data_IF_334261972800
#
_entry.id   IF_334261972800
#
_cell.length_a   1.000
_cell.length_b   1.000
_cell.length_c   1.000
_cell.angle_alpha   90.00
_cell.angle_beta   90.00
_cell.angle_gamma   90.00
#
_symmetry.space_group_name_H-M   'P 1'
#
loop_
_entity.id
_entity.type
_entity.pdbx_description
1 polymer ?
#
# COMPACT_ATOMS: atom_id res chain seq x y z
N UNK A 1 -48.54 52.38 -10.48
CA UNK A 1 -48.15 50.93 -10.08
C UNK A 1 -47.71 50.94 -11.36
N UNK A 2 -46.22 50.98 -11.57
CA UNK A 2 -45.23 50.59 -12.60
C UNK A 2 -45.00 48.85 -12.22
N UNK A 3 -45.67 47.95 -12.62
CA UNK A 3 -45.09 46.21 -12.78
C UNK A 3 -43.85 46.28 -13.24
N UNK A 4 -42.37 46.23 -12.31
CA UNK A 4 -40.94 45.68 -12.66
C UNK A 4 -41.41 44.60 -12.89
N UNK A 5 -41.23 44.11 -14.62
CA UNK A 5 -40.91 42.89 -15.14
C UNK A 5 -39.55 42.43 -14.29
N UNK A 6 -39.33 41.23 -13.76
CA UNK A 6 -37.98 40.77 -13.42
C UNK A 6 -37.55 40.09 -15.12
N UNK A 7 -36.09 40.71 -15.11
CA UNK A 7 -35.42 40.33 -16.45
C UNK A 7 -35.21 38.84 -15.59
N UNK A 8 -35.47 37.87 -16.74
CA UNK A 8 -34.44 36.65 -16.42
C UNK A 8 -33.72 36.62 -17.14
N UNK A 9 -32.56 36.90 -15.70
CA UNK A 9 -31.06 36.79 -16.40
C UNK A 9 -30.56 35.36 -16.87
N UNK A 10 -30.62 35.51 -18.04
CA UNK A 10 -30.34 34.16 -18.60
C UNK A 10 -28.84 33.93 -18.05
N UNK A 11 -28.97 32.48 -17.90
CA UNK A 11 -27.31 31.56 -17.47
C UNK A 11 -26.65 32.03 -18.48
N UNK A 12 -25.82 33.20 -18.25
CA UNK A 12 -25.07 32.85 -19.28
C UNK A 12 -24.06 31.96 -19.85
N UNK A 13 -23.38 31.51 -20.30
CA UNK A 13 -23.22 30.04 -21.05
C UNK A 13 -21.32 29.94 -20.08
N UNK A 14 -21.46 29.27 -18.99
CA UNK A 14 -19.78 29.23 -18.42
C UNK A 14 -19.14 27.97 -18.93
N UNK A 15 -18.15 28.81 -19.47
CA UNK A 15 -17.08 28.07 -19.72
C UNK A 15 -16.40 28.34 -21.28
N UNK A 16 -15.43 27.44 -21.74
CA UNK A 16 -15.20 26.69 -23.22
C UNK A 16 -16.12 26.21 -24.06
N UNK A 17 -15.75 26.96 -24.82
CA UNK A 17 -16.41 25.96 -26.00
C UNK A 17 -16.37 24.83 -26.30
N UNK A 18 -15.00 24.56 -26.36
CA UNK A 18 -14.30 22.80 -26.44
C UNK A 18 -13.45 22.83 -25.24
N UNK A 19 -13.95 22.46 -24.19
CA UNK A 19 -13.38 22.40 -22.67
C UNK A 19 -11.94 21.55 -22.61
N UNK A 20 -11.40 22.04 -22.58
CA UNK A 20 -9.53 21.83 -22.06
C UNK A 20 -9.52 20.04 -22.13
N UNK A 21 -10.06 19.55 -20.66
CA UNK A 21 -10.05 18.66 -20.14
C UNK A 21 -11.06 17.24 -21.30
N UNK A 22 -11.88 17.75 -22.26
CA UNK A 22 -12.64 16.86 -23.26
C UNK A 22 -11.64 16.50 -24.53
N UNK A 23 -11.13 17.21 -24.67
CA UNK A 23 -9.85 17.15 -25.82
C UNK A 23 -9.10 15.73 -25.88
N UNK A 24 -9.10 14.92 -26.33
CA UNK A 24 -8.83 13.59 -26.37
C UNK A 24 -8.70 12.67 -27.60
N UNK A 25 -7.87 12.15 -28.01
CA UNK A 25 -7.11 10.96 -29.27
C UNK A 25 -6.57 10.05 -28.72
N UNK A 26 -7.33 9.52 -29.06
CA UNK A 26 -7.43 7.71 -29.06
C UNK A 26 -6.35 7.06 -29.99
N UNK A 27 -4.68 6.57 -29.99
CA UNK A 27 -3.78 6.28 -30.88
C UNK A 27 -4.19 4.97 -30.66
N UNK A 28 -4.93 4.53 -29.95
CA UNK A 28 -4.92 3.01 -29.69
C UNK A 28 -5.92 2.32 -30.68
N UNK A 29 -6.82 3.13 -31.59
CA UNK A 29 -7.91 3.17 -32.07
C UNK A 29 -6.92 3.27 -33.20
N UNK A 30 -7.39 2.04 -34.82
CA UNK A 30 -6.41 2.04 -35.95
C UNK A 30 -6.53 3.46 -36.16
N UNK A 31 -5.67 3.67 -37.21
CA UNK A 31 -5.67 5.14 -38.02
C UNK A 31 -6.97 5.35 -39.12
N UNK A 32 -7.49 6.36 -39.36
CA UNK A 32 -8.67 6.42 -40.56
C UNK A 32 -10.04 6.05 -39.72
N UNK A 33 -10.15 4.98 -38.57
CA UNK A 33 -11.58 4.39 -38.12
C UNK A 33 -12.31 5.69 -37.86
N UNK A 34 -11.92 6.69 -36.82
CA UNK A 34 -12.75 8.21 -36.48
C UNK A 34 -12.98 9.31 -37.11
N UNK A 35 -12.27 9.14 -38.40
CA UNK A 35 -12.56 9.97 -39.37
C UNK A 35 -13.48 9.41 -40.71
N UNK A 36 -13.72 8.32 -41.05
CA UNK A 36 -14.15 7.45 -41.78
C UNK A 36 -15.05 6.00 -41.58
N UNK A 37 -15.19 5.62 -40.67
CA UNK A 37 -15.47 4.37 -40.35
C UNK A 37 -16.47 4.73 -39.26
N UNK A 38 -16.04 5.17 -37.82
CA UNK A 38 -16.75 4.99 -36.52
C UNK A 38 -16.67 6.17 -35.64
N UNK A 39 -17.31 6.69 -34.98
CA UNK A 39 -16.76 7.67 -33.78
C UNK A 39 -17.13 6.64 -32.78
N UNK A 40 -15.46 6.73 -31.92
CA UNK A 40 -15.13 5.79 -30.77
C UNK A 40 -15.86 6.74 -29.11
N UNK A 41 -16.39 6.34 -28.49
CA UNK A 41 -17.06 7.11 -27.36
C UNK A 41 -16.89 6.37 -25.88
N UNK A 42 -16.27 7.19 -25.21
CA UNK A 42 -15.49 6.87 -23.74
C UNK A 42 -15.37 7.59 -22.79
N UNK A 43 -15.57 7.12 -21.56
CA UNK A 43 -15.69 8.24 -20.46
C UNK A 43 -13.60 8.20 -20.13
N UNK A 44 -13.40 8.42 -20.84
CA UNK A 44 -11.60 8.13 -21.04
C UNK A 44 -10.82 9.11 -19.90
N UNK A 45 -11.75 10.14 -19.48
CA UNK A 45 -10.95 10.51 -17.86
C UNK A 45 -10.60 9.40 -16.60
N UNK A 46 -11.46 8.16 -16.75
CA UNK A 46 -11.65 6.99 -15.54
C UNK A 46 -9.96 6.72 -15.73
N UNK A 47 -9.77 6.41 -17.21
CA UNK A 47 -8.52 6.09 -17.39
C UNK A 47 -7.35 6.58 -16.97
N UNK A 48 -7.67 8.41 -17.61
CA UNK A 48 -6.36 9.27 -17.34
C UNK A 48 -6.70 9.64 -15.79
N UNK A 49 -7.46 9.09 -14.57
CA UNK A 49 -6.74 9.46 -13.45
C UNK A 49 -5.80 9.31 -12.91
N UNK A 50 -5.18 9.67 -12.51
CA UNK A 50 -3.39 9.78 -11.55
C UNK A 50 -3.65 8.77 -10.75
N UNK A 51 -2.57 8.22 -10.37
CA UNK A 51 -2.21 7.59 -9.32
C UNK A 51 -2.09 8.11 -8.14
N UNK A 52 -1.96 9.45 -7.63
CA UNK A 52 -2.71 10.63 -6.71
C UNK A 52 -3.63 10.46 -6.35
N UNK A 53 -4.81 10.36 -7.75
CA UNK A 53 -6.63 10.51 -7.71
C UNK A 53 -6.62 8.99 -6.90
N UNK A 54 -5.73 7.97 -7.74
CA UNK A 54 -6.65 6.74 -7.30
C UNK A 54 -6.13 5.96 -6.12
N UNK A 55 -5.02 6.90 -5.92
CA UNK A 55 -4.33 6.38 -4.21
C UNK A 55 -3.23 5.24 -5.27
N UNK A 56 -3.53 4.55 -5.89
CA UNK A 56 -2.29 2.98 -6.49
C UNK A 56 -0.94 3.75 -6.19
N UNK A 57 -0.10 2.18 -5.63
CA UNK A 57 1.14 2.42 -5.39
C UNK A 57 1.42 1.30 -6.11
N UNK A 58 3.21 1.57 -6.74
CA UNK A 58 3.83 0.45 -7.83
C UNK A 58 4.42 0.09 -6.57
N UNK A 59 4.10 -1.56 -6.19
CA UNK A 59 5.51 -2.33 -5.67
C UNK A 59 6.21 -2.85 -6.40
N UNK A 60 7.44 -3.16 -5.95
CA UNK A 60 7.95 -4.43 -6.61
C UNK A 60 7.11 -5.35 -7.35
N UNK A 61 7.10 -5.87 -8.65
CA UNK A 61 6.94 -6.93 -9.31
C UNK A 61 7.52 -7.88 -9.27
N UNK A 62 7.35 -9.23 -8.82
CA UNK A 62 8.43 -10.51 -9.06
C UNK A 62 8.17 -11.10 -9.91
N UNK A 63 9.28 -11.74 -10.61
CA UNK A 63 8.88 -12.45 -11.90
C UNK A 63 7.93 -13.78 -11.54
N UNK A 64 7.35 -13.99 -13.32
CA UNK A 64 6.28 -14.67 -12.99
C UNK A 64 6.63 -16.05 -12.20
N UNK A 65 7.73 -17.26 -12.09
CA UNK A 65 8.01 -18.13 -11.55
C UNK A 65 7.86 -17.56 -9.90
N UNK A 66 8.11 -16.59 -9.31
CA UNK A 66 8.23 -16.52 -7.84
C UNK A 66 6.88 -16.10 -7.81
N UNK A 67 5.86 -15.33 -8.98
CA UNK A 67 4.35 -14.78 -8.52
C UNK A 67 3.59 -16.11 -8.61
N UNK A 68 4.37 -17.56 -8.48
CA UNK A 68 3.37 -18.70 -8.19
C UNK A 68 2.63 -18.89 -6.55
N UNK A 69 4.49 -18.80 -6.30
CA UNK A 69 4.45 -19.18 -4.75
C UNK A 69 4.28 -18.01 -3.87
N UNK A 70 3.01 -18.81 -2.88
CA UNK A 70 2.61 -18.13 -1.95
C UNK A 70 4.32 -17.30 -0.90
N UNK A 71 4.16 -16.33 -0.66
CA UNK A 71 5.10 -16.17 0.37
C UNK A 71 4.94 -16.53 1.52
N UNK A 72 5.71 -17.01 2.48
CA UNK A 72 5.72 -17.94 3.91
C UNK A 72 6.33 -16.76 5.11
N UNK A 73 7.43 -15.81 4.74
CA UNK A 73 7.78 -14.87 5.66
C UNK A 73 8.10 -13.29 5.25
N UNK A 74 7.91 -12.56 6.55
CA UNK A 74 8.26 -11.22 5.97
C UNK A 74 9.29 -10.32 7.25
N UNK A 75 10.24 -9.11 6.83
CA UNK A 75 10.39 -8.74 7.39
C UNK A 75 9.52 -7.58 7.69
N UNK A 76 9.32 -7.40 9.21
CA UNK A 76 8.52 -5.63 9.64
C UNK A 76 9.10 -5.08 10.81
N UNK A 77 8.82 -3.99 10.62
CA UNK A 77 9.16 -2.89 11.99
C UNK A 77 7.97 -3.14 13.25
N UNK A 78 8.36 -3.66 14.15
CA UNK A 78 7.04 -4.04 14.98
C UNK A 78 6.46 -2.65 15.97
N UNK A 79 5.21 -2.42 15.73
CA UNK A 79 5.02 -1.19 16.48
C UNK A 79 4.98 -1.31 17.87
N UNK A 80 5.41 0.17 18.38
CA UNK A 80 5.37 -0.31 19.60
C UNK A 80 4.32 -0.19 20.30
N UNK A 81 3.82 0.12 21.87
CA UNK A 81 2.51 -0.74 22.44
C UNK A 81 1.50 0.73 22.46
N UNK A 82 2.09 1.62 22.61
CA UNK A 82 1.23 3.19 22.86
C UNK A 82 2.29 3.79 21.38
N UNK A 83 1.00 4.01 20.75
CA UNK A 83 1.85 5.28 19.14
C UNK A 83 0.63 5.60 18.65
N UNK A 84 0.70 6.97 17.92
CA UNK A 84 -0.02 7.50 17.58
C UNK A 84 -1.13 6.89 16.41
N UNK A 85 -0.51 6.23 15.34
CA UNK A 85 -0.47 5.56 14.27
C UNK A 85 -1.63 4.47 14.69
N UNK A 86 -1.67 3.19 15.75
CA UNK A 86 -2.54 2.29 16.17
C UNK A 86 -4.07 3.01 16.78
N UNK A 87 -3.70 4.27 17.37
CA UNK A 87 -5.25 5.30 18.04
C UNK A 87 -5.73 5.84 16.74
N UNK A 88 -4.83 6.30 15.59
CA UNK A 88 -5.87 6.63 14.55
C UNK A 88 -6.23 6.00 13.63
N UNK A 89 -5.67 4.62 13.20
CA UNK A 89 -6.40 3.54 12.33
C UNK A 89 -7.15 2.94 13.15
N UNK A 90 -7.63 2.97 14.60
CA UNK A 90 -8.86 2.16 15.13
C UNK A 90 -9.85 4.04 15.30
N UNK A 91 -9.88 5.03 15.24
CA UNK A 91 -10.61 5.55 15.09
C UNK A 91 -11.22 5.44 13.67
N UNK A 92 -10.44 5.39 12.29
CA UNK A 92 -10.46 5.00 11.03
C UNK A 92 -11.53 4.09 10.72
N UNK A 93 -11.23 2.45 11.71
CA UNK A 93 -11.77 1.49 11.90
C UNK A 93 -13.29 1.57 12.37
N UNK A 94 -13.39 2.16 13.16
CA UNK A 94 -14.51 2.34 14.16
C UNK A 94 -15.56 3.49 13.45
N UNK A 95 -14.88 4.31 12.05
CA UNK A 95 -15.86 5.37 11.16
C UNK A 95 -15.67 4.25 10.46
N UNK A 96 -15.38 3.28 9.84
CA UNK A 96 -15.69 2.22 8.65
C UNK A 96 -17.16 1.57 9.19
N UNK A 97 -16.62 1.15 10.36
CA UNK A 97 -17.58 0.52 10.59
C UNK A 97 -18.72 0.42 11.31
N UNK A 98 -19.16 2.10 11.82
CA UNK A 98 -20.24 2.80 11.96
C UNK A 98 -20.98 3.20 10.41
N UNK A 99 -20.28 3.03 9.19
CA UNK A 99 -20.98 3.70 8.05
C UNK A 99 -21.46 2.00 7.18
N UNK A 100 -20.55 1.46 7.37
CA UNK A 100 -19.93 -0.02 6.29
C UNK A 100 -19.67 -1.26 7.09
N UNK A 101 -20.23 -1.58 8.12
CA UNK A 101 -19.76 -2.57 9.00
C UNK A 101 -20.18 -3.99 8.68
N UNK A 102 -20.52 -4.03 7.24
CA UNK A 102 -19.98 -5.79 6.37
C UNK A 102 -18.97 -5.62 6.11
N UNK A 103 -18.08 -4.32 5.95
CA UNK A 103 -16.40 -4.78 5.68
C UNK A 103 -15.56 -4.94 6.72
N UNK A 104 -16.52 -5.18 7.95
CA UNK A 104 -15.50 -5.71 8.68
C UNK A 104 -14.53 -6.68 8.71
N UNK A 105 -14.77 -8.05 7.94
CA UNK A 105 -13.74 -9.26 7.88
C UNK A 105 -12.52 -8.83 6.88
N UNK A 106 -12.53 -7.35 6.49
CA UNK A 106 -11.68 -6.79 5.62
C UNK A 106 -10.20 -6.34 6.26
N UNK A 107 -10.98 -5.33 7.26
CA UNK A 107 -9.61 -4.65 8.53
C UNK A 107 -8.85 -5.95 8.72
N UNK A 108 -7.68 -4.76 8.96
CA UNK A 108 -6.71 -6.14 9.64
C UNK A 108 -6.66 -5.55 11.45
N UNK A 109 -6.76 -6.52 11.83
CA UNK A 109 -6.88 -6.56 13.18
C UNK A 109 -5.24 -5.63 14.19
N UNK A 110 -5.89 -4.67 14.83
CA UNK A 110 -4.84 -3.77 15.39
C UNK A 110 -3.47 -4.61 15.76
N UNK A 111 -3.83 -5.06 16.81
CA UNK A 111 -2.38 -6.35 17.03
C UNK A 111 -1.86 -6.80 15.87
N UNK A 112 -2.33 -7.20 14.67
CA UNK A 112 -1.54 -7.24 14.13
C UNK A 112 -0.78 -6.53 13.14
N UNK A 113 -0.95 -4.90 13.47
CA UNK A 113 -0.24 -3.93 12.75
C UNK A 113 1.28 -4.12 12.44
N UNK A 114 1.83 -3.43 11.96
CA UNK A 114 3.36 -3.67 11.06
C UNK A 114 3.57 -2.70 10.17
N UNK A 115 5.12 -2.51 10.08
CA UNK A 115 5.83 -2.00 8.96
C UNK A 115 6.08 -3.04 8.01
N UNK A 116 5.32 -3.72 7.35
CA UNK A 116 6.07 -4.72 6.03
C UNK A 116 7.27 -3.99 5.60
N UNK A 117 8.52 -4.39 5.62
CA UNK A 117 9.69 -4.22 5.09
C UNK A 117 10.28 -4.74 3.46
N UNK A 118 9.55 -5.93 3.59
CA UNK A 118 10.09 -6.93 2.58
C UNK A 118 9.26 -7.98 2.81
N UNK A 119 8.91 -9.15 1.71
CA UNK A 119 8.48 -9.96 1.40
C UNK A 119 9.18 -11.27 1.07
N UNK A 120 9.14 -12.13 1.78
CA UNK A 120 9.95 -13.38 1.12
C UNK A 120 9.37 -15.07 0.89
N UNK A 121 9.83 -16.02 0.29
CA UNK A 121 9.27 -17.68 0.28
C UNK A 121 10.68 -18.04 0.76
N UNK A 122 10.35 -18.91 1.61
CA UNK A 122 11.30 -19.98 2.42
C UNK A 122 10.87 -21.41 2.27
N UNK A 123 11.13 -22.43 1.81
CA UNK A 123 11.29 -23.79 1.72
C UNK A 123 11.20 -24.34 3.32
N UNK A 124 10.26 -24.76 2.95
CA UNK A 124 10.26 -25.63 4.81
C UNK A 124 11.61 -26.51 5.04
N UNK A 125 11.83 -27.77 4.04
CA UNK A 125 13.35 -27.92 4.01
C UNK A 125 14.34 -27.49 4.06
N UNK A 126 14.99 -26.41 4.26
CA UNK A 126 15.97 -25.20 4.26
C UNK A 126 15.30 -24.61 5.34
N UNK A 127 14.10 -24.42 5.92
CA UNK A 127 13.52 -22.88 6.82
C UNK A 127 14.85 -22.62 7.77
N UNK A 128 15.17 -23.63 8.64
CA UNK A 128 15.90 -23.41 9.59
C UNK A 128 17.58 -23.04 9.00
N UNK A 129 18.37 -23.44 8.17
CA UNK A 129 19.58 -22.63 7.58
C UNK A 129 19.50 -21.28 7.17
N UNK A 130 18.06 -21.38 6.52
CA UNK A 130 17.51 -20.00 5.79
C UNK A 130 17.04 -18.63 6.69
N UNK A 131 16.69 -19.45 7.51
CA UNK A 131 16.69 -18.12 8.72
C UNK A 131 17.90 -17.99 9.50
N UNK A 132 18.65 -18.82 9.69
CA UNK A 132 20.03 -18.35 10.68
C UNK A 132 20.30 -17.44 10.37
N UNK A 133 20.79 -17.34 8.08
CA UNK A 133 21.38 -16.28 7.97
C UNK A 133 20.63 -15.06 7.49
N UNK A 134 19.27 -15.44 7.18
CA UNK A 134 18.43 -14.32 7.42
C UNK A 134 18.79 -13.58 8.46
N UNK A 135 18.40 -13.87 9.70
CA UNK A 135 18.98 -13.25 11.25
C UNK A 135 20.03 -12.89 11.32
N UNK A 136 21.28 -13.28 10.78
CA UNK A 136 22.31 -12.52 10.67
C UNK A 136 23.06 -11.35 10.16
N UNK A 137 22.08 -11.26 8.67
CA UNK A 137 22.49 -10.31 7.48
C UNK A 137 21.43 -9.49 8.40
N UNK A 138 19.98 -9.36 8.81
CA UNK A 138 19.09 -8.23 9.36
C UNK A 138 20.23 -7.59 10.82
N UNK A 139 20.68 -8.37 11.49
CA UNK A 139 21.43 -8.50 12.61
C UNK A 139 22.61 -7.45 12.31
N UNK A 140 22.81 -7.70 11.40
CA UNK A 140 24.70 -6.88 10.83
C UNK A 140 23.95 -5.57 9.98
N UNK A 141 23.15 -5.52 9.95
CA UNK A 141 22.14 -4.08 8.94
C UNK A 141 21.65 -3.32 9.85
N UNK A 142 21.13 -3.89 10.78
CA UNK A 142 19.90 -3.36 11.77
C UNK A 142 20.84 -2.59 13.35
N UNK A 143 21.21 -3.83 13.62
CA UNK A 143 21.85 -3.66 15.13
C UNK A 143 22.89 -1.98 15.27
N UNK A 144 23.24 -1.75 14.51
CA UNK A 144 24.29 -0.28 14.33
C UNK A 144 23.28 0.94 13.96
N UNK A 145 21.93 0.94 13.94
CA UNK A 145 21.12 2.08 13.60
C UNK A 145 20.26 2.06 15.10
N UNK A 146 20.30 3.54 15.08
CA UNK A 146 19.42 3.87 16.36
C UNK A 146 17.93 3.66 16.14
N UNK A 147 17.05 4.00 17.07
CA UNK A 147 15.69 4.09 16.59
C UNK A 147 15.32 4.78 15.62
N UNK A 148 14.43 4.12 14.73
CA UNK A 148 14.13 5.21 13.10
C UNK A 148 12.41 5.67 13.88
N UNK A 149 12.70 7.08 13.99
CA UNK A 149 11.30 8.20 13.79
C UNK A 149 10.62 8.19 12.32
N UNK A 150 9.23 7.54 12.17
CA UNK A 150 8.60 7.68 10.85
C UNK A 150 7.41 8.85 10.75
N UNK A 151 7.08 8.81 9.66
CA UNK A 151 6.04 9.88 9.47
C UNK A 151 5.18 8.88 9.04
N UNK A 152 3.62 8.96 9.46
CA UNK A 152 2.65 8.26 8.44
C UNK A 152 2.06 9.19 8.12
N UNK A 153 1.49 9.48 6.46
CA UNK A 153 0.50 10.13 5.97
C UNK A 153 -0.66 9.60 4.71
N UNK A 154 -1.42 9.79 4.86
CA UNK A 154 -2.43 9.30 3.78
C UNK A 154 -2.21 7.81 3.59
N UNK A 155 -3.26 7.43 2.38
CA UNK A 155 -3.03 5.92 2.14
C UNK A 155 -3.06 5.81 0.75
N UNK A 156 -2.48 4.09 0.33
CA UNK A 156 -2.09 3.60 -0.83
C UNK A 156 -2.75 2.03 -1.21
N UNK A 157 -2.99 2.16 -2.23
CA UNK A 157 -3.27 0.80 -3.03
C UNK A 157 -2.76 -0.26 -3.37
N UNK A 158 -2.02 -1.72 -3.28
CA UNK A 158 -1.67 -2.24 -3.95
C UNK A 158 -2.68 -3.41 -4.56
N UNK A 159 -2.28 -4.09 -5.63
CA UNK A 159 -2.80 -5.16 -6.19
C UNK A 159 -4.03 -4.65 -6.79
N UNK A 160 -4.13 -3.92 -7.47
CA UNK A 160 -5.25 -3.05 -8.10
C UNK A 160 -6.80 -3.16 -7.12
N UNK A 161 -6.28 -2.39 -6.42
CA UNK A 161 -6.94 -1.78 -4.88
C UNK A 161 -7.65 -2.71 -3.75
N UNK A 162 -6.74 -4.21 -3.84
CA UNK A 162 -7.18 -5.36 -2.93
C UNK A 162 -6.39 -5.25 -1.37
N UNK A 163 -5.39 -4.02 -1.60
CA UNK A 163 -4.62 -4.12 -0.53
C UNK A 163 -4.75 -2.58 -0.18
N UNK A 164 -5.22 -1.99 1.10
CA UNK A 164 -5.46 -0.76 1.60
C UNK A 164 -4.16 -0.51 2.60
N UNK A 165 -3.42 0.33 2.14
CA UNK A 165 -2.37 0.69 3.73
C UNK A 165 -2.10 2.10 3.77
N UNK A 166 -1.46 2.31 5.11
CA UNK A 166 -1.32 3.49 5.11
C UNK A 166 0.39 3.96 4.84
N UNK A 167 0.69 5.24 4.16
CA UNK A 167 2.41 5.58 3.71
C UNK A 167 2.73 6.41 4.52
N UNK A 168 4.18 5.60 4.75
CA UNK A 168 5.31 5.60 4.85
C UNK A 168 5.93 7.28 4.26
N UNK A 169 6.00 8.25 4.88
CA UNK A 169 6.49 9.18 4.13
C UNK A 169 8.05 9.22 3.97
N UNK A 170 8.46 10.41 3.02
CA UNK A 170 9.89 10.28 2.58
C UNK A 170 10.49 11.28 3.27
N UNK A 171 10.21 11.26 4.73
CA UNK A 171 10.48 12.47 5.42
C UNK A 171 11.05 12.03 7.07
N UNK A 172 12.12 12.54 8.01
CA UNK A 172 12.52 12.02 8.85
C UNK A 172 13.64 10.97 8.41
N UNK A 173 13.77 9.68 9.14
CA UNK A 173 14.73 8.86 9.10
C UNK A 173 14.50 7.46 8.18
N UNK A 174 13.00 7.81 7.22
CA UNK A 174 13.24 7.33 6.26
C UNK A 174 13.96 6.96 4.97
N UNK A 175 15.18 7.96 4.76
CA UNK A 175 16.12 7.13 4.44
C UNK A 175 17.16 6.81 4.34
N UNK A 176 17.53 6.70 6.10
CA UNK A 176 17.84 5.25 6.51
C UNK A 176 17.65 4.29 6.11
N UNK A 177 15.76 4.09 6.61
CA UNK A 177 14.90 3.01 6.53
C UNK A 177 15.52 1.88 5.02
N UNK A 178 15.42 3.50 4.34
CA UNK A 178 15.45 2.49 2.42
C UNK A 178 16.78 2.02 2.34
N UNK A 179 17.87 2.67 2.44
CA UNK A 179 19.30 1.94 3.04
C UNK A 179 19.59 1.05 3.30
N UNK A 180 18.84 0.73 5.05
CA UNK A 180 19.02 -0.63 5.36
C UNK A 180 17.80 -1.48 4.63
N UNK A 181 17.19 -1.50 4.39
CA UNK A 181 16.06 -2.11 3.32
C UNK A 181 17.13 -2.83 2.42
N UNK A 182 16.90 -1.60 1.34
CA UNK A 182 18.29 -1.97 0.23
C UNK A 182 19.35 -2.99 0.38
N UNK A 183 20.27 -2.65 1.41
CA UNK A 183 21.26 -3.50 1.83
C UNK A 183 20.93 -5.30 2.13
N UNK A 184 19.35 -4.98 3.37
CA UNK A 184 19.20 -6.53 3.84
C UNK A 184 18.35 -7.34 2.11
N UNK A 185 18.00 -6.34 0.84
CA UNK A 185 17.49 -7.14 -0.10
C UNK A 185 18.35 -7.48 -0.95
N UNK A 186 19.17 -6.83 -0.90
CA UNK A 186 20.91 -6.82 -1.61
C UNK A 186 21.55 -8.26 -1.33
N UNK A 187 21.67 -7.98 0.28
CA UNK A 187 22.13 -9.68 0.61
C UNK A 187 21.31 -10.67 0.83
N UNK A 188 19.86 -10.74 1.10
CA UNK A 188 18.90 -11.91 1.24
C UNK A 188 18.56 -12.11 0.08
N UNK A 189 17.85 -11.54 -0.87
CA UNK A 189 17.79 -11.70 -2.11
C UNK A 189 18.53 -11.91 -3.75
N UNK A 190 20.21 -11.56 -2.92
CA UNK A 190 21.15 -11.11 -4.60
C UNK A 190 22.43 -12.03 -3.76
N UNK A 191 22.61 -11.93 -2.90
CA UNK A 191 24.23 -13.06 -2.14
C UNK A 191 23.46 -14.34 -1.78
N UNK A 192 22.69 -14.38 -1.00
CA UNK A 192 21.53 -15.83 -0.39
C UNK A 192 20.80 -16.68 -2.03
N UNK A 193 20.58 -15.96 -2.27
CA UNK A 193 19.87 -16.23 -3.38
C UNK A 193 18.16 -16.58 -2.57
N UNK A 194 17.64 -16.43 -1.68
CA UNK A 194 16.51 -16.27 -1.11
C UNK A 194 15.42 -15.85 -2.28
N UNK A 195 14.59 -16.00 -2.11
CA UNK A 195 13.43 -15.61 -2.84
C UNK A 195 12.38 -14.37 -2.22
N UNK A 196 13.45 -13.31 -2.51
CA UNK A 196 12.59 -11.96 -2.13
C UNK A 196 11.52 -11.50 -3.16
N UNK A 197 10.32 -11.14 -2.73
CA UNK A 197 9.44 -10.68 -3.87
C UNK A 197 10.13 -9.99 -4.83
N UNK A 198 10.44 -9.76 -5.63
CA UNK A 198 10.79 -8.50 -6.32
C UNK A 198 12.01 -8.64 -7.41
N UNK A 199 13.18 -7.70 -7.75
CA UNK A 199 14.62 -7.54 -7.71
C UNK A 199 14.71 -7.16 -6.48
N UNK A 200 15.79 -8.14 -6.29
CA UNK A 200 17.47 -7.45 -5.09
C UNK A 200 17.83 -6.11 -5.27
N UNK A 201 17.62 -6.13 -6.81
CA UNK A 201 18.14 -4.43 -6.80
C UNK A 201 17.24 -3.65 -6.71
N UNK A 202 16.03 -3.90 -6.21
CA UNK A 202 14.71 -2.28 -6.60
C UNK A 202 14.40 -2.31 -5.08
N UNK A 203 13.95 -0.80 -4.89
CA UNK A 203 14.21 -0.73 -3.50
C UNK A 203 12.24 -1.37 -3.56
N UNK A 204 11.80 -1.81 -2.36
CA UNK A 204 10.96 -1.98 -1.88
C UNK A 204 9.77 -0.85 -1.08
N UNK A 205 8.65 -1.08 -1.14
CA UNK A 205 7.60 0.19 -0.47
C UNK A 205 7.81 -0.86 0.69
N UNK A 206 7.90 0.53 1.86
CA UNK A 206 7.41 0.40 2.96
C UNK A 206 5.84 0.54 3.54
N UNK A 207 5.10 -0.41 4.12
CA UNK A 207 3.56 0.50 4.25
C UNK A 207 3.40 -0.49 5.71
N UNK A 208 1.84 0.17 5.61
CA UNK A 208 1.26 -0.42 6.85
C UNK A 208 -0.35 -0.75 6.27
N UNK A 209 -0.16 -2.12 6.25
CA UNK A 209 -1.38 -2.70 5.41
C UNK A 209 -2.47 -2.64 7.22
N UNK A 210 -3.92 -1.79 6.49
CA UNK A 210 -4.79 -1.69 7.03
C UNK A 210 -6.49 -2.51 6.80
N UNK A 211 -6.17 -3.04 5.59
CA UNK A 211 -7.70 -3.78 5.13
C UNK A 211 -7.02 -4.27 3.64
N UNK A 212 -7.51 -5.58 3.63
CA UNK A 212 -7.13 -6.83 2.44
C UNK A 212 -8.03 -7.49 2.36
N UNK A 213 -8.40 -7.57 0.88
CA UNK A 213 -9.01 -8.49 0.18
C UNK A 213 -8.64 -9.75 0.43
N UNK A 214 -8.80 -11.08 0.56
CA UNK A 214 -7.75 -12.04 0.25
C UNK A 214 -8.31 -13.14 -0.81
N UNK A 215 -8.03 -13.71 -1.22
CA UNK A 215 -8.48 -14.80 -2.74
C UNK A 215 -9.65 -15.35 -2.22
N UNK A 216 -10.14 -16.21 -1.27
CA UNK A 216 -11.31 -16.50 -0.32
C UNK A 216 -12.33 -15.47 -0.21
N UNK A 217 -12.05 -14.44 -0.10
CA UNK A 217 -12.70 -13.27 0.14
C UNK A 217 -13.47 -12.59 -0.59
N UNK A 218 -13.27 -12.64 -2.12
CA UNK A 218 -13.39 -11.96 -3.34
C UNK A 218 -14.46 -12.51 -3.34
N UNK A 219 -15.24 -13.92 -3.26
CA UNK A 219 -16.66 -14.00 -3.98
C UNK A 219 -17.72 -12.77 -3.15
N UNK A 220 -17.59 -12.59 -2.17
CA UNK A 220 -18.07 -11.97 -1.07
C UNK A 220 -17.61 -10.37 -1.40
N UNK A 221 -16.78 -9.93 -1.23
CA UNK A 221 -16.48 -8.45 -1.30
C UNK A 221 -15.93 -8.31 -2.77
N UNK A 222 -15.75 -8.77 -3.99
CA UNK A 222 -15.61 -7.81 -4.97
C UNK A 222 -14.01 -8.42 -5.18
N UNK A 223 -13.08 -7.58 -6.07
CA UNK A 223 -12.23 -7.21 -6.82
C UNK A 223 -11.71 -6.04 -6.07
N UNK A 224 -12.11 -5.05 -5.19
CA UNK A 224 -10.94 -4.01 -4.74
C UNK A 224 -11.97 -3.70 -3.86
N UNK A 225 -11.12 -2.74 -2.71
CA UNK A 225 -11.97 -2.19 -1.86
C UNK A 225 -12.55 -0.75 -2.25
N UNK A 226 -13.47 -0.85 -1.60
CA UNK A 226 -14.44 0.43 -2.33
C UNK A 226 -13.80 1.86 -1.77
N UNK A 227 -13.50 2.72 -2.87
CA UNK A 227 -13.22 4.15 -2.91
C UNK A 227 -13.86 5.12 -1.41
N UNK A 228 -15.18 4.84 -1.42
CA UNK A 228 -16.43 5.52 -0.53
C UNK A 228 -15.55 5.15 0.80
N UNK A 229 -15.12 4.27 0.91
CA UNK A 229 -14.32 3.20 2.44
C UNK A 229 -13.68 4.45 3.07
N UNK A 230 -12.65 4.86 2.23
CA UNK A 230 -11.42 5.36 2.34
C UNK A 230 -10.88 6.67 2.07
N UNK A 231 -11.88 7.52 1.24
CA UNK A 231 -11.48 8.52 0.24
C UNK A 231 -11.46 9.44 1.28
N UNK A 232 -11.91 9.70 2.65
CA UNK A 232 -12.43 10.43 3.73
C UNK A 232 -10.58 10.77 4.60
N UNK A 233 -9.87 9.27 4.32
CA UNK A 233 -9.01 9.41 4.96
C UNK A 233 -7.79 9.54 3.87
N UNK A 234 -7.90 9.38 3.04
CA UNK A 234 -6.70 9.29 1.61
C UNK A 234 -5.35 9.91 2.02
N UNK A 235 -5.50 11.50 2.42
CA UNK A 235 -4.79 11.98 2.88
C UNK A 235 -4.43 12.44 4.33
N UNK A 236 -5.00 11.80 4.90
CA UNK A 236 -5.47 11.64 6.54
C UNK A 236 -3.89 11.50 7.12
N UNK A 237 -3.35 12.54 8.06
CA UNK A 237 -1.97 12.55 9.17
C UNK A 237 -2.27 11.29 10.00
N UNK A 238 -1.64 10.30 9.86
CA UNK A 238 -1.34 9.00 10.72
C UNK A 238 -0.38 9.19 12.18
N UNK A 239 0.49 10.34 12.12
CA UNK A 239 1.26 11.09 13.08
C UNK A 239 2.91 10.40 13.11
N UNK A 240 3.35 10.32 14.12
CA UNK A 240 4.92 9.91 14.00
C UNK A 240 5.18 9.00 14.80
N UNK A 241 5.93 7.64 14.84
CA UNK A 241 6.46 6.34 15.32
C UNK A 241 7.47 6.21 15.68
N UNK A 242 8.17 6.07 16.92
CA UNK A 242 9.38 6.11 17.02
C UNK A 242 9.60 4.32 17.05
N UNK A 243 10.48 3.80 15.98
CA UNK A 243 10.58 1.99 15.77
C UNK A 243 12.23 1.44 16.30
N UNK A 244 12.14 0.39 16.92
CA UNK A 244 13.27 0.12 17.85
C UNK A 244 13.68 -1.23 17.52
N UNK A 245 12.46 -1.99 16.75
CA UNK A 245 12.88 -3.42 16.59
C UNK A 245 12.21 -3.81 15.23
N UNK A 246 12.81 -4.97 14.82
CA UNK A 246 12.50 -5.67 13.44
C UNK A 246 12.19 -7.18 13.72
N UNK A 247 11.67 -7.36 12.86
CA UNK A 247 10.96 -8.51 13.43
C UNK A 247 11.36 -9.42 11.63
N UNK A 248 11.82 -10.77 11.53
CA UNK A 248 11.53 -11.97 10.95
C UNK A 248 10.38 -12.72 11.12
N UNK A 249 9.45 -12.26 10.15
CA UNK A 249 7.87 -13.14 11.01
C UNK A 249 7.66 -14.45 9.70
N UNK A 250 6.88 -15.35 10.20
CA UNK A 250 6.06 -16.65 9.61
C UNK A 250 4.67 -15.31 9.56
N UNK A 251 3.86 -16.22 8.32
CA UNK A 251 3.00 -15.62 8.17
C UNK A 251 1.79 -16.71 8.66
N UNK A 252 2.16 -16.74 9.80
CA UNK A 252 1.04 -17.27 10.90
C UNK A 252 0.38 -16.66 11.75
N UNK A 253 -0.78 -17.00 12.36
CA UNK A 253 -0.93 -16.16 13.78
C UNK A 253 -0.13 -17.03 15.47
N UNK A 254 0.08 -16.09 15.92
CA UNK A 254 0.77 -16.17 17.43
C UNK A 254 -0.29 -16.30 18.31
N UNK A 255 -0.38 -16.73 19.78
CA UNK A 255 -1.06 -16.67 20.96
C UNK A 255 -1.43 -15.24 21.20
N UNK A 256 -0.55 -14.33 21.35
CA UNK A 256 -0.40 -12.58 21.59
C UNK A 256 -1.58 -11.80 20.18
N UNK A 257 -2.02 -12.44 19.62
CA UNK A 257 -2.52 -12.43 18.46
C UNK A 257 -1.85 -11.33 16.82
N UNK A 258 -0.65 -11.73 17.58
CA UNK A 258 0.52 -10.95 16.62
C UNK A 258 0.75 -12.35 15.27
N UNK A 259 1.61 -11.85 14.49
CA UNK A 259 2.59 -12.63 13.77
C UNK A 259 4.00 -13.75 14.84
N UNK A 260 3.70 -15.09 14.53
CA UNK A 260 4.80 -15.46 14.64
C UNK A 260 6.38 -14.83 14.17
N UNK A 261 7.03 -14.84 15.37
CA UNK A 261 8.33 -14.26 15.69
C UNK A 261 9.43 -15.35 15.09
N UNK A 262 9.84 -15.40 14.42
CA UNK A 262 11.10 -16.53 14.20
C UNK A 262 12.75 -15.70 14.85
N UNK A 263 12.31 -14.37 14.53
CA UNK A 263 13.54 -14.02 14.96
C UNK A 263 13.63 -12.00 15.48
N UNK A 264 14.04 -11.86 15.93
CA UNK A 264 14.08 -10.00 16.43
C UNK A 264 15.68 -9.22 16.42
N UNK A 265 15.58 -8.29 16.16
CA UNK A 265 16.36 -7.83 16.45
C UNK A 265 16.29 -6.19 16.52
N UNK A 266 16.73 -5.47 17.60
CA UNK A 266 16.79 -4.50 18.40
C UNK A 266 18.03 -3.38 17.41
N UNK A 267 17.46 -2.17 17.31
CA UNK A 267 18.01 -1.11 16.60
C UNK A 267 18.65 -0.06 18.20
N UNK A 268 19.83 -0.51 17.99
CA UNK A 268 20.51 0.44 19.01
C UNK A 268 21.80 1.18 18.45
#
# INVERSE_FOLDING_TARGET
MLRRTFAVAQKGERGLYFPINHRIVDRRVASGVTVEEADVQSRYRRELRTSFTTGETRQTIPPLWSARERPTHFLSLRLPARNALRTRVNEMHNQILFSHHQHAPLLVPLAKLHITLGVMTISESEERERLASIYECVSEVFSVIRPLQLRFRGLGTFGFGRVLFVRVVPEADFGLLDAAVFKVRRRVGGELKLDMKGNPHDSYVPHVTIAKIRSNQRAQFGDRIPLSLWAGYQHHDFGDVTFSQVDICRMRGSADGYYHTEGSVQLS
#
